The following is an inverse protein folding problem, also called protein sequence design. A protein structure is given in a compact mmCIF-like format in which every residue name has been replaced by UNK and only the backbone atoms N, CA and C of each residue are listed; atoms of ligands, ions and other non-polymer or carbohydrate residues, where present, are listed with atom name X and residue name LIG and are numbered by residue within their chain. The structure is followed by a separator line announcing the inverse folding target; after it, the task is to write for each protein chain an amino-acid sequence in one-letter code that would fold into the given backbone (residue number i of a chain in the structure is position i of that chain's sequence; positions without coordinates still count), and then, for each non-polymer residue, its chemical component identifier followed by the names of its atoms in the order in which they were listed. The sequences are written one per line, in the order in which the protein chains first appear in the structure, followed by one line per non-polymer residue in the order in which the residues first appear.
data_IF_363114416846
#
_entry.id   IF_363114416846
#
_cell.length_a   1.000
_cell.length_b   1.000
_cell.length_c   1.000
_cell.angle_alpha   90.00
_cell.angle_beta   90.00
_cell.angle_gamma   90.00
#
_symmetry.space_group_name_H-M   'P 1'
#
loop_
_entity.id
_entity.type
_entity.pdbx_description
1 polymer ?
#
# COMPACT_ATOMS: atom_id res chain seq x y z
N UNK A 1 7.72 -2.41 3.92
CA UNK A 1 5.98 -2.16 4.62
C UNK A 1 6.22 -1.00 5.79
N UNK A 2 6.69 -1.63 6.57
CA UNK A 2 7.11 -0.44 7.92
C UNK A 2 7.44 0.73 7.55
N UNK A 3 8.55 0.99 7.34
CA UNK A 3 9.12 1.98 6.43
C UNK A 3 8.35 3.16 5.96
N UNK A 4 7.21 2.55 5.08
CA UNK A 4 6.76 3.21 4.00
C UNK A 4 4.95 3.83 4.81
N UNK A 5 4.90 3.00 5.39
CA UNK A 5 3.36 3.22 6.46
C UNK A 5 3.72 4.31 7.86
N UNK A 6 5.34 4.23 8.17
CA UNK A 6 5.26 5.24 8.98
C UNK A 6 5.85 6.51 8.43
N UNK A 7 5.93 6.62 7.13
CA UNK A 7 6.36 7.95 6.90
C UNK A 7 5.44 9.12 6.27
N UNK A 8 5.08 10.09 7.19
CA UNK A 8 4.07 10.92 7.09
C UNK A 8 3.93 11.36 5.66
N UNK A 9 5.29 11.84 4.59
CA UNK A 9 5.14 12.30 3.50
C UNK A 9 3.95 11.00 2.30
N UNK A 10 4.14 9.92 3.14
CA UNK A 10 3.86 8.67 2.22
C UNK A 10 2.21 8.48 2.69
N UNK A 11 1.64 9.22 3.86
CA UNK A 11 0.15 8.91 4.56
C UNK A 11 -0.64 9.37 3.51
N UNK A 12 -0.64 10.67 2.46
CA UNK A 12 -1.58 10.52 1.93
C UNK A 12 -1.72 9.40 0.28
N UNK A 13 -0.56 8.80 0.10
CA UNK A 13 -1.08 7.51 -0.75
C UNK A 13 -1.43 6.01 -0.12
N UNK A 14 -0.58 5.67 0.88
CA UNK A 14 -1.00 5.04 1.69
C UNK A 14 -1.08 4.52 3.16
N UNK A 15 -2.01 4.48 4.06
CA UNK A 15 -1.78 4.39 5.36
C UNK A 15 -2.57 3.38 6.15
N UNK A 16 -2.18 2.96 7.29
CA UNK A 16 -3.29 2.04 8.21
C UNK A 16 -4.77 3.15 8.53
N UNK A 17 -5.33 1.98 8.44
CA UNK A 17 -7.00 1.95 9.14
C UNK A 17 -6.54 2.10 10.84
N UNK A 18 -7.92 2.56 10.80
CA UNK A 18 -7.38 3.12 12.94
C UNK A 18 -7.94 1.94 13.46
N UNK A 19 -8.04 0.78 13.00
CA UNK A 19 -8.14 -0.87 13.51
C UNK A 19 -6.52 -1.37 13.85
N UNK A 20 -5.26 -0.80 12.91
CA UNK A 20 -4.20 -1.14 12.62
C UNK A 20 -4.00 -2.44 11.94
N UNK A 21 -4.96 -3.11 11.65
CA UNK A 21 -5.12 -4.38 10.70
C UNK A 21 -5.30 -4.82 9.28
N UNK A 22 -5.54 -3.44 8.31
CA UNK A 22 -5.16 -3.00 7.50
C UNK A 22 -4.71 -1.68 7.02
N UNK A 23 -4.39 -1.38 6.00
CA UNK A 23 -4.03 -0.17 5.18
C UNK A 23 -5.22 -0.03 3.82
N UNK A 24 -5.00 0.90 3.90
CA UNK A 24 -5.47 1.59 2.83
C UNK A 24 -4.66 2.16 1.35
N UNK A 25 -4.80 1.99 0.48
CA UNK A 25 -4.19 3.07 -0.87
C UNK A 25 -5.06 3.92 -1.57
N UNK A 26 -5.55 5.30 -1.61
CA UNK A 26 -5.97 5.74 -1.92
C UNK A 26 -6.49 5.90 -3.71
N UNK A 27 -4.74 6.38 -4.11
CA UNK A 27 -4.85 6.15 -5.50
C UNK A 27 -3.57 5.42 -5.64
N UNK A 28 -3.83 4.02 -7.17
CA UNK A 28 -2.97 3.15 -6.98
C UNK A 28 -1.51 3.70 -7.99
N UNK A 29 -1.96 4.64 -8.84
CA UNK A 29 -1.25 4.81 -9.87
C UNK A 29 -0.20 6.20 -9.17
N UNK A 30 -0.58 7.19 -8.10
CA UNK A 30 -0.15 8.20 -7.72
C UNK A 30 0.94 7.57 -6.77
N UNK A 31 0.58 6.17 -5.92
CA UNK A 31 0.97 5.47 -4.93
C UNK A 31 2.09 4.28 -5.41
N UNK A 32 2.21 4.30 -6.44
CA UNK A 32 3.34 3.93 -7.24
C UNK A 32 4.67 4.44 -7.73
N UNK A 33 4.09 5.83 -8.53
CA UNK A 33 4.96 6.80 -9.26
C UNK A 33 5.66 6.96 -7.72
N UNK A 34 4.96 7.58 -6.86
CA UNK A 34 5.44 8.62 -5.56
C UNK A 34 6.03 7.87 -4.64
N UNK A 35 5.83 6.91 -4.46
CA UNK A 35 5.99 5.77 -2.85
C UNK A 35 6.71 4.92 -3.77
N UNK A 36 6.36 3.94 -4.33
CA UNK A 36 7.09 2.44 -4.74
C UNK A 36 8.14 2.94 -5.27
N UNK A 37 8.40 4.03 -6.13
CA UNK A 37 9.29 4.20 -7.07
C UNK A 37 10.87 4.62 -6.14
N UNK A 38 10.16 5.28 -4.40
CA UNK A 38 10.88 5.79 -3.66
C UNK A 38 11.80 4.32 -2.66
N UNK A 39 10.74 3.73 -2.35
CA UNK A 39 10.90 2.85 -1.04
C UNK A 39 11.45 1.60 -1.98
N UNK A 40 11.05 0.82 -3.05
CA UNK A 40 10.81 -0.35 -3.86
C UNK A 40 11.58 -0.42 -5.43
N UNK A 41 11.90 0.45 -5.72
CA UNK A 41 12.61 0.83 -7.09
C UNK A 41 12.17 0.67 -8.55
N UNK A 42 10.68 0.35 -8.08
CA UNK A 42 9.84 0.02 -9.10
C UNK A 42 8.32 0.54 -8.66
N UNK A 43 7.82 1.09 -10.35
CA UNK A 43 6.40 1.46 -10.19
C UNK A 43 5.70 0.40 -10.90
N UNK A 44 6.03 -1.18 -10.66
CA UNK A 44 5.16 -1.89 -11.28
C UNK A 44 4.16 -2.24 -9.75
N UNK A 45 3.01 -1.72 -9.54
CA UNK A 45 1.95 -2.35 -9.03
C UNK A 45 1.75 -3.48 -8.38
N UNK A 46 1.73 -4.63 -9.40
CA UNK A 46 1.63 -6.03 -9.32
C UNK A 46 3.33 -6.80 -8.83
N UNK A 47 4.00 -6.47 -8.97
CA UNK A 47 5.47 -6.68 -8.10
C UNK A 47 4.61 -6.29 -6.61
N UNK A 48 4.03 -5.04 -6.30
CA UNK A 48 3.76 -4.95 -4.83
C UNK A 48 2.71 -5.60 -4.62
N UNK A 49 1.62 -5.87 -5.10
CA UNK A 49 0.36 -7.29 -4.75
C UNK A 49 1.60 -8.66 -4.80
N UNK A 50 2.46 -8.63 -5.46
CA UNK A 50 2.86 -10.12 -5.06
C UNK A 50 3.87 -10.14 -3.54
N UNK A 51 4.65 -8.90 -3.71
CA UNK A 51 5.09 -8.82 -2.09
C UNK A 51 4.13 -9.34 -1.10
N UNK A 52 2.58 -8.54 -0.99
CA UNK A 52 1.84 -8.53 0.06
C UNK A 52 1.42 -9.75 0.33
N UNK A 53 1.08 -10.52 -0.85
CA UNK A 53 0.70 -12.11 -1.07
C UNK A 53 1.93 -13.16 -0.33
N UNK A 54 2.92 -12.96 -0.65
CA UNK A 54 4.09 -13.54 0.18
C UNK A 54 4.11 -13.15 1.58
N UNK A 55 3.50 -12.13 2.41
CA UNK A 55 3.05 -11.85 3.48
C UNK A 55 1.99 -11.85 3.97
N UNK A 56 1.33 -12.69 3.32
CA UNK A 56 -0.28 -13.33 3.79
C UNK A 56 -1.20 -11.98 3.99
N UNK A 57 -0.66 -11.25 3.45
CA UNK A 57 -1.92 -9.95 3.12
C UNK A 57 -3.01 -10.11 2.07
N UNK A 58 -4.18 -9.97 2.24
CA UNK A 58 -4.90 -10.10 0.95
C UNK A 58 -5.70 -9.24 0.88
N UNK A 59 -6.44 -8.41 -0.14
CA UNK A 59 -7.15 -7.59 -0.59
C UNK A 59 -8.45 -7.90 0.13
N UNK A 60 -8.72 -6.64 0.71
CA UNK A 60 -10.48 -6.82 1.55
C UNK A 60 -11.23 -6.30 0.14
N UNK A 61 -12.17 -7.31 -0.44
CA UNK A 61 -13.26 -6.56 -1.19
C UNK A 61 -14.27 -6.23 0.31
N UNK A 62 -14.55 -4.79 0.22
CA UNK A 62 -15.39 -4.48 0.78
C UNK A 62 -16.98 -4.74 -0.25
N UNK A 63 -17.78 -5.64 -0.22
CA UNK A 63 -19.48 -5.99 -1.43
C UNK A 63 -19.93 -4.93 -0.17
N UNK A 64 -20.38 -3.46 -0.77
CA UNK A 64 -21.56 -2.88 -0.08
C UNK A 64 -22.62 -3.64 -0.45
N UNK A 65 -22.84 -3.96 0.85
CA UNK A 65 -24.56 -4.69 1.22
C UNK A 65 -25.64 -3.19 1.60
#
# INVERSE_FOLDING_TARGET
LGSMLSDDSANTYIYWNTDGKSFTIENQEAFAKNVLKRYLKTENFQSFIRQLNMYDFHKINRVRT
#
